data_IF_414369538147
#
_entry.id   IF_414369538147
#
_cell.length_a   1.000
_cell.length_b   1.000
_cell.length_c   1.000
_cell.angle_alpha   90.00
_cell.angle_beta   90.00
_cell.angle_gamma   90.00
#
_symmetry.space_group_name_H-M   'P 1'
#
loop_
_entity.id
_entity.type
_entity.pdbx_description
1 polymer ?
#
# COMPACT_ATOMS: atom_id res chain seq x y z
N UNK A 1 0.74 -29.51 16.73
CA UNK A 1 -0.81 -29.42 16.43
C UNK A 1 -0.88 -30.86 15.02
N UNK A 2 -1.91 -31.51 15.27
CA UNK A 2 -2.85 -32.20 14.40
C UNK A 2 -3.02 -31.74 13.32
N UNK A 3 -2.62 -32.06 11.83
CA UNK A 3 -2.90 -31.55 10.78
C UNK A 3 -4.03 -32.60 10.63
N UNK A 4 -5.20 -32.27 10.31
CA UNK A 4 -6.55 -32.60 10.05
C UNK A 4 -6.64 -32.93 8.29
N UNK A 5 -6.12 -33.57 7.84
CA UNK A 5 -6.00 -33.58 6.06
C UNK A 5 -7.81 -33.75 5.54
N UNK A 6 -8.29 -33.94 6.00
CA UNK A 6 -9.80 -34.62 5.68
C UNK A 6 -10.62 -33.01 6.12
N UNK A 7 -10.16 -31.93 6.40
CA UNK A 7 -10.99 -30.78 6.84
C UNK A 7 -11.61 -30.01 5.51
N UNK A 8 -12.95 -29.93 4.90
CA UNK A 8 -12.99 -29.41 3.65
C UNK A 8 -12.70 -27.55 3.85
N UNK A 9 -12.44 -27.25 3.04
CA UNK A 9 -11.69 -25.93 2.57
C UNK A 9 -12.99 -24.85 2.63
N UNK A 10 -12.69 -24.04 3.24
CA UNK A 10 -14.33 -23.13 3.77
C UNK A 10 -14.19 -22.23 2.98
N UNK A 11 -15.44 -22.11 2.44
CA UNK A 11 -16.35 -21.52 1.87
C UNK A 11 -17.29 -20.57 1.78
N UNK A 12 -17.53 -19.43 2.29
CA UNK A 12 -18.64 -18.14 2.55
C UNK A 12 -19.49 -18.27 1.30
N UNK A 13 -20.28 -18.72 1.56
CA UNK A 13 -21.49 -18.94 -0.24
C UNK A 13 -21.69 -17.09 -0.34
N UNK A 14 -21.38 -15.88 0.00
CA UNK A 14 -21.75 -14.66 -0.12
C UNK A 14 -21.13 -13.66 0.84
N UNK A 15 -20.68 -12.99 0.01
CA UNK A 15 -20.05 -11.66 0.81
C UNK A 15 -20.70 -10.79 1.85
N UNK A 16 -20.66 -10.43 3.02
CA UNK A 16 -21.91 -9.74 4.03
C UNK A 16 -22.71 -8.29 2.98
N UNK A 17 -21.24 -7.42 2.46
CA UNK A 17 -21.79 -6.75 1.78
C UNK A 17 -22.55 -6.95 0.04
N UNK A 18 -22.26 -8.24 -0.07
CA UNK A 18 -22.89 -8.58 -1.43
C UNK A 18 -22.48 -8.40 -2.52
N UNK A 19 -21.44 -7.49 -2.73
CA UNK A 19 -20.31 -7.45 -4.08
C UNK A 19 -19.66 -8.33 -4.68
N UNK A 20 -19.73 -9.70 -3.79
CA UNK A 20 -19.32 -10.54 -4.13
C UNK A 20 -20.43 -12.24 -4.17
N UNK A 21 -19.86 -12.58 -4.95
CA UNK A 21 -20.94 -14.26 -4.67
C UNK A 21 -20.19 -15.34 -3.81
N UNK A 22 -19.13 -15.01 -3.41
CA UNK A 22 -18.78 -16.01 -1.92
C UNK A 22 -17.26 -15.69 -1.92
N UNK A 23 -16.58 -15.90 -0.82
CA UNK A 23 -15.39 -15.49 -0.20
C UNK A 23 -14.61 -16.87 0.39
N UNK A 24 -13.31 -16.94 -0.34
CA UNK A 24 -12.07 -17.97 0.58
C UNK A 24 -11.86 -17.41 1.35
N UNK A 25 -11.97 -18.56 2.67
CA UNK A 25 -11.01 -18.48 4.20
C UNK A 25 -9.51 -18.59 3.72
N UNK A 26 -9.31 -16.77 4.28
CA UNK A 26 -7.76 -17.25 4.42
C UNK A 26 -6.74 -17.38 5.24
N UNK A 27 -7.10 -18.48 6.61
CA UNK A 27 -6.74 -19.14 7.44
C UNK A 27 -6.82 -20.16 6.56
N UNK A 28 -7.41 -21.06 5.68
CA UNK A 28 -7.34 -22.61 4.99
C UNK A 28 -5.97 -22.30 3.58
N UNK A 29 -6.15 -20.95 2.89
CA UNK A 29 -5.18 -20.17 2.21
C UNK A 29 -3.73 -20.47 3.20
N UNK A 30 -3.61 -19.91 4.13
CA UNK A 30 -2.67 -19.75 4.72
C UNK A 30 -1.64 -20.89 5.02
N UNK A 31 -2.67 -21.52 5.14
CA UNK A 31 -2.08 -23.06 5.76
C UNK A 31 -1.73 -23.79 4.28
N UNK A 32 -2.49 -23.94 3.21
CA UNK A 32 -1.75 -24.34 2.34
C UNK A 32 -0.12 -23.72 1.60
N UNK A 33 -0.11 -21.91 2.01
CA UNK A 33 1.11 -21.23 1.67
C UNK A 33 2.06 -22.02 2.95
N UNK A 34 1.68 -22.35 4.22
CA UNK A 34 2.72 -22.78 5.05
C UNK A 34 3.30 -23.93 4.82
N UNK A 35 2.46 -25.27 4.32
CA UNK A 35 2.95 -26.48 3.37
C UNK A 35 3.65 -25.91 2.32
N UNK A 36 3.72 -25.37 1.66
CA UNK A 36 4.24 -25.02 0.07
C UNK A 36 5.16 -24.48 -0.04
N UNK A 37 5.43 -23.43 1.29
CA UNK A 37 7.53 -22.92 1.32
C UNK A 37 8.01 -23.14 1.04
N UNK A 38 8.93 -23.16 -0.11
CA UNK A 38 10.43 -23.92 -0.14
C UNK A 38 11.21 -23.87 0.59
N UNK A 39 12.03 -25.08 0.97
CA UNK A 39 12.81 -24.86 2.15
C UNK A 39 14.36 -23.38 1.53
N UNK A 40 14.06 -23.42 0.09
CA UNK A 40 15.55 -22.65 -0.30
C UNK A 40 14.79 -20.91 -0.47
N UNK A 41 13.58 -20.56 -0.66
CA UNK A 41 12.90 -18.81 -0.34
C UNK A 41 12.92 -18.59 1.24
N UNK A 42 13.11 -17.19 0.95
CA UNK A 42 13.22 -16.76 2.56
C UNK A 42 11.43 -16.74 2.77
N UNK A 43 10.83 -16.16 1.96
CA UNK A 43 9.00 -15.93 2.07
C UNK A 43 8.48 -16.31 0.65
N UNK A 44 7.06 -16.52 1.24
CA UNK A 44 6.06 -17.01 0.13
C UNK A 44 5.17 -15.71 -0.18
N UNK A 45 4.78 -15.18 -1.15
CA UNK A 45 3.61 -14.85 -1.06
C UNK A 45 3.10 -15.43 -2.57
N UNK A 46 1.62 -15.09 -1.63
CA UNK A 46 0.14 -15.99 -2.55
C UNK A 46 -0.59 -14.94 -2.86
N UNK A 47 -0.20 -14.51 -4.84
CA UNK A 47 -1.18 -13.68 -4.62
C UNK A 47 -2.87 -14.56 -5.45
N UNK A 48 -3.78 -13.81 -4.89
CA UNK A 48 -4.96 -14.51 -5.61
C UNK A 48 -6.46 -13.18 -5.95
N UNK A 49 -7.15 -13.67 -7.00
CA UNK A 49 -8.09 -12.84 -7.71
C UNK A 49 -8.92 -13.19 -7.17
N UNK A 50 -10.19 -14.15 -6.01
CA UNK A 50 -10.55 -14.08 -4.97
C UNK A 50 -10.78 -13.11 -3.66
N UNK A 51 -12.02 -13.02 -3.79
CA UNK A 51 -12.55 -11.83 -1.98
C UNK A 51 -12.01 -13.50 -0.64
N UNK A 52 -11.75 -12.32 -0.14
CA UNK A 52 -11.07 -13.36 1.05
C UNK A 52 -11.95 -12.53 2.62
N UNK A 53 -12.09 -14.01 3.64
CA UNK A 53 -12.60 -13.58 4.65
C UNK A 53 -11.57 -14.13 6.04
N UNK A 54 -11.65 -13.23 7.19
CA UNK A 54 -10.36 -14.13 7.94
C UNK A 54 -11.22 -14.61 9.07
N UNK A 55 -12.59 -13.83 9.95
CA UNK A 55 -13.42 -14.24 10.44
C UNK A 55 -14.68 -14.31 10.12
N UNK A 56 -15.59 -15.17 10.72
CA UNK A 56 -17.18 -15.12 10.33
C UNK A 56 -17.82 -13.06 10.51
N UNK A 57 -17.27 -12.57 11.73
CA UNK A 57 -17.97 -11.82 11.88
C UNK A 57 -16.82 -10.24 10.95
N UNK A 58 -15.60 -11.12 9.99
CA UNK A 58 -14.68 -9.74 9.24
C UNK A 58 -15.72 -9.64 7.85
N UNK A 59 -15.69 -8.61 7.58
CA UNK A 59 -16.67 -8.07 6.16
C UNK A 59 -15.61 -9.03 4.89
N UNK A 60 -14.59 -8.53 4.85
CA UNK A 60 -13.38 -8.65 4.05
C UNK A 60 -11.83 -8.64 4.74
N UNK A 61 -10.99 -9.53 3.74
CA UNK A 61 -9.54 -9.10 3.91
C UNK A 61 -9.05 -9.00 2.78
N UNK A 62 -7.75 -8.00 2.29
CA UNK A 62 -6.86 -7.72 1.12
C UNK A 62 -5.88 -8.15 1.31
N UNK A 63 -4.93 -8.43 2.68
CA UNK A 63 -4.09 -8.99 3.32
C UNK A 63 -3.53 -9.53 4.21
N UNK A 64 -3.06 -10.98 4.48
CA UNK A 64 -2.36 -11.35 5.83
C UNK A 64 -1.19 -11.80 5.47
N UNK A 65 -0.36 -11.88 6.49
CA UNK A 65 0.90 -12.14 6.63
C UNK A 65 0.81 -13.36 7.76
N UNK A 66 1.46 -14.64 8.08
CA UNK A 66 1.59 -15.43 9.15
C UNK A 66 3.52 -15.25 8.84
N UNK A 67 4.16 -13.65 9.41
CA UNK A 67 5.26 -13.12 9.94
C UNK A 67 6.22 -14.77 10.05
N UNK A 68 6.10 -14.59 11.15
CA UNK A 68 7.20 -16.03 11.84
C UNK A 68 6.80 -17.45 10.94
N UNK A 69 5.78 -17.96 10.45
CA UNK A 69 5.83 -18.61 9.46
C UNK A 69 6.56 -18.80 7.86
N UNK A 70 6.80 -16.99 7.52
CA UNK A 70 7.25 -16.81 6.23
C UNK A 70 5.94 -16.50 5.10
N UNK A 71 5.42 -16.35 5.47
CA UNK A 71 4.00 -16.57 4.53
C UNK A 71 3.13 -15.11 4.60
N UNK A 72 2.57 -14.83 3.07
CA UNK A 72 1.90 -13.94 3.01
C UNK A 72 0.71 -14.50 2.06
N UNK A 73 -0.38 -13.55 1.58
CA UNK A 73 -1.47 -14.19 1.03
C UNK A 73 -2.29 -12.49 0.58
N UNK A 74 -1.86 -12.10 -0.66
CA UNK A 74 -2.97 -10.97 -1.13
C UNK A 74 -4.26 -11.25 -1.89
N UNK A 75 -5.17 -10.72 -1.44
CA UNK A 75 -6.14 -10.53 -2.91
C UNK A 75 -5.99 -9.29 -3.55
N UNK A 76 -6.28 -9.17 -5.03
CA UNK A 76 -6.27 -8.05 -5.32
C UNK A 76 -7.88 -7.81 -5.81
N UNK A 77 -8.97 -8.61 -5.23
CA UNK A 77 -10.55 -8.44 -5.65
C UNK A 77 -10.99 -6.97 -5.07
N UNK A 78 -10.91 -7.03 -4.10
CA UNK A 78 -11.32 -5.77 -3.37
C UNK A 78 -10.47 -4.09 -3.72
N UNK A 79 -9.35 -4.33 -4.68
CA UNK A 79 -8.65 -3.10 -5.37
C UNK A 79 -8.89 -2.95 -6.79
N UNK A 80 -9.72 -4.01 -7.39
CA UNK A 80 -10.04 -3.50 -8.76
C UNK A 80 -11.33 -1.84 -8.97
N UNK A 81 -10.32 -1.12 -9.35
CA UNK A 81 -10.90 0.09 -9.51
C UNK A 81 -12.59 0.41 -9.72
N UNK A 82 -12.89 -0.17 -10.95
CA UNK A 82 -14.29 -1.08 -10.92
C UNK A 82 -15.25 -0.50 -9.58
N UNK A 83 -14.94 -0.66 -8.66
CA UNK A 83 -15.41 -1.53 -7.38
C UNK A 83 -15.35 0.15 -6.50
N UNK A 84 -14.88 1.03 -6.57
CA UNK A 84 -14.31 1.99 -5.64
C UNK A 84 -15.77 3.17 -5.60
N UNK A 85 -16.45 3.31 -6.67
CA UNK A 85 -17.59 3.87 -5.87
C UNK A 85 -18.59 3.05 -5.19
N UNK A 86 -18.90 2.32 -5.53
CA UNK A 86 -19.02 1.19 -4.54
C UNK A 86 -18.90 1.03 -2.75
N UNK A 87 -17.48 0.74 -3.01
CA UNK A 87 -16.45 0.69 -1.74
C UNK A 87 -16.18 1.64 -1.15
N UNK A 88 -17.02 3.06 -1.29
CA UNK A 88 -16.80 4.25 -0.83
C UNK A 88 -14.88 4.85 -1.10
N UNK A 89 -14.18 4.21 -1.74
CA UNK A 89 -12.66 4.00 -1.72
C UNK A 89 -12.18 5.70 -2.10
N UNK A 90 -11.18 6.18 -1.29
CA UNK A 90 -10.71 7.54 -1.30
C UNK A 90 -9.97 7.33 -2.70
N UNK A 91 -10.20 8.15 -3.71
CA UNK A 91 -9.12 8.49 -4.91
C UNK A 91 -8.73 10.31 -5.26
N UNK A 92 -9.16 10.90 -4.38
CA UNK A 92 -8.82 11.96 -4.91
C UNK A 92 -7.99 12.46 -4.18
N UNK A 93 -8.21 12.24 -2.90
CA UNK A 93 -7.15 12.69 -1.69
C UNK A 93 -6.60 11.29 -0.99
N UNK A 94 -6.03 10.30 -2.09
CA UNK A 94 -5.11 9.08 -1.96
C UNK A 94 -4.00 9.57 -1.45
N UNK A 95 -3.09 8.85 -1.00
CA UNK A 95 -1.65 8.97 -0.93
C UNK A 95 -1.10 9.39 -2.66
N UNK A 96 -0.23 10.57 -2.47
CA UNK A 96 0.62 11.27 -1.63
C UNK A 96 -0.62 13.11 -1.54
N UNK A 97 -2.01 12.63 -2.35
CA UNK A 97 -2.33 14.06 -2.18
C UNK A 97 -3.42 14.15 -0.73
N UNK A 98 -3.43 13.25 -0.19
CA UNK A 98 -3.67 13.38 1.28
C UNK A 98 -2.63 14.23 2.17
N UNK A 99 -1.61 14.83 1.65
CA UNK A 99 -0.44 15.51 1.78
C UNK A 99 -0.51 16.61 1.34
N UNK A 100 -1.56 17.09 0.14
CA UNK A 100 -1.47 18.31 -0.63
C UNK A 100 -2.24 19.93 0.84
N UNK A 101 -1.58 21.05 0.32
CA UNK A 101 -1.79 22.10 1.54
C UNK A 101 -3.31 22.54 1.62
N UNK A 102 -4.48 22.55 0.35
CA UNK A 102 -5.23 22.37 0.53
C UNK A 102 -6.42 21.75 1.28
N UNK A 103 -5.97 19.93 1.54
CA UNK A 103 -6.83 19.43 2.21
C UNK A 103 -6.41 19.08 3.35
N UNK A 104 -4.80 19.31 3.92
CA UNK A 104 -4.51 19.84 5.02
C UNK A 104 -4.83 20.58 5.94
N UNK A 105 -5.25 21.88 4.82
CA UNK A 105 -5.62 23.58 5.54
C UNK A 105 -7.42 22.95 5.83
N UNK A 106 -7.78 21.90 5.21
CA UNK A 106 -9.45 21.80 5.35
C UNK A 106 -9.70 20.77 6.62
N UNK A 107 -8.46 19.49 7.02
CA UNK A 107 -8.60 18.96 8.01
C UNK A 107 -8.33 19.68 9.29
N UNK A 108 -7.57 20.59 9.25
CA UNK A 108 -7.10 21.72 10.62
C UNK A 108 -8.26 22.68 10.95
N UNK A 109 -8.93 23.38 9.53
CA UNK A 109 -9.91 23.78 9.83
C UNK A 109 -11.33 23.43 10.68
N UNK A 110 -11.36 21.42 10.05
CA UNK A 110 -12.72 20.90 10.51
C UNK A 110 -12.10 20.07 11.58
N UNK A 111 -11.23 20.13 12.20
CA UNK A 111 -10.51 19.62 13.53
C UNK A 111 -10.97 20.56 14.95
N UNK A 112 -10.53 22.46 14.46
CA UNK A 112 -10.95 23.58 14.85
C UNK A 112 -11.89 23.91 15.28
N UNK A 113 -13.05 23.85 14.53
CA UNK A 113 -14.74 23.92 14.71
C UNK A 113 -15.23 22.24 15.07
N UNK A 114 -14.62 21.30 15.76
CA UNK A 114 -15.45 20.18 16.00
C UNK A 114 -16.62 19.37 15.19
N UNK A 115 -16.66 19.78 13.86
CA UNK A 115 -16.74 19.03 12.72
C UNK A 115 -16.13 18.10 12.04
N UNK A 116 -16.43 16.98 12.33
CA UNK A 116 -16.21 15.90 11.27
C UNK A 116 -16.01 16.44 9.81
N UNK A 117 -14.90 15.76 9.10
CA UNK A 117 -14.18 16.90 7.74
C UNK A 117 -14.88 16.29 7.35
N UNK A 118 -15.78 17.69 6.47
CA UNK A 118 -16.66 17.31 5.52
C UNK A 118 -16.32 16.65 3.98
N UNK A 119 -16.69 15.67 3.74
CA UNK A 119 -16.37 15.20 2.44
C UNK A 119 -16.63 15.67 1.34
N UNK A 120 -16.82 16.95 1.18
CA UNK A 120 -16.99 17.81 0.31
C UNK A 120 -15.43 17.88 -0.42
N UNK A 121 -15.74 17.54 -1.90
CA UNK A 121 -14.36 17.09 -2.96
C UNK A 121 -13.65 18.83 -3.32
N UNK A 122 -12.26 18.77 -2.42
CA UNK A 122 -11.68 19.73 -2.38
C UNK A 122 -10.93 20.16 -3.62
N UNK A 123 -10.94 20.24 -4.70
CA UNK A 123 -10.12 19.96 -5.87
C UNK A 123 -8.37 20.74 -5.60
N UNK A 124 -7.73 19.63 -5.78
CA UNK A 124 -6.25 19.61 -5.96
C UNK A 124 -5.87 20.98 -7.09
N UNK A 125 -5.09 22.35 -6.45
CA UNK A 125 -4.46 23.34 -7.88
C UNK A 125 -3.14 22.80 -7.69
N UNK A 126 -2.76 22.63 -9.18
CA UNK A 126 -1.43 23.05 -9.37
C UNK A 126 -0.54 23.88 -9.21
N UNK A 127 0.28 23.93 -8.46
CA UNK A 127 0.85 25.36 -8.22
C UNK A 127 2.64 24.92 -8.70
N UNK A 128 2.83 26.00 -9.81
CA UNK A 128 4.01 25.54 -10.15
C UNK A 128 5.17 26.30 -9.09
N UNK A 129 5.16 26.02 -8.26
CA UNK A 129 6.59 26.15 -7.27
C UNK A 129 8.19 25.37 -8.03
N UNK A 130 9.11 26.25 -8.33
CA UNK A 130 10.17 25.96 -8.99
C UNK A 130 10.87 24.65 -8.48
N UNK A 131 11.19 24.66 -7.13
CA UNK A 131 11.72 23.60 -6.60
C UNK A 131 10.33 23.06 -5.52
N UNK A 132 10.80 21.78 -5.58
CA UNK A 132 9.88 20.95 -4.18
C UNK A 132 11.43 20.83 -3.46
N UNK A 133 10.54 21.45 -1.81
CA UNK A 133 11.47 21.37 -0.52
C UNK A 133 11.66 20.58 0.22
N UNK A 134 10.86 19.12 -0.43
CA UNK A 134 10.91 17.88 0.51
C UNK A 134 10.50 17.03 -0.82
N UNK A 135 10.98 15.68 -0.73
CA UNK A 135 10.11 14.28 -0.94
C UNK A 135 8.51 14.27 -1.04
N UNK A 136 8.28 14.74 0.08
CA UNK A 136 6.51 14.70 -0.11
C UNK A 136 5.83 15.94 -0.95
N UNK A 137 6.27 16.92 -1.03
CA UNK A 137 6.27 18.13 -2.21
C UNK A 137 6.47 17.01 -3.61
N UNK A 138 7.42 16.72 -3.67
CA UNK A 138 7.98 16.47 -5.12
C UNK A 138 6.64 15.22 -5.17
N UNK A 139 6.72 14.05 -4.04
CA UNK A 139 5.37 13.42 -4.87
C UNK A 139 4.14 14.04 -5.40
N UNK A 140 3.36 14.80 -4.39
CA UNK A 140 2.24 16.12 -4.56
C UNK A 140 2.24 16.49 -5.65
N UNK A 141 3.38 17.25 -6.31
CA UNK A 141 3.66 18.20 -7.56
C UNK A 141 3.49 16.78 -8.56
N UNK A 142 3.93 15.86 -8.53
CA UNK A 142 4.20 14.84 -9.59
C UNK A 142 2.91 14.26 -10.25
N UNK A 143 2.18 14.05 -8.76
CA UNK A 143 0.45 13.24 -8.66
C UNK A 143 -0.63 14.12 -9.33
N UNK A 144 -0.46 15.54 -9.09
CA UNK A 144 -1.17 16.92 -9.34
C UNK A 144 -0.82 17.11 -10.98
N UNK A 145 0.41 17.00 -11.89
CA UNK A 145 1.03 17.23 -13.02
C UNK A 145 0.50 15.83 -13.87
N UNK A 146 0.21 14.71 -13.40
CA UNK A 146 -0.34 13.88 -14.18
C UNK A 146 -2.08 13.72 -14.14
N UNK A 147 -2.75 13.86 -15.49
CA UNK A 147 -4.26 13.86 -15.16
C UNK A 147 -4.98 12.97 -14.73
N UNK A 148 -6.06 12.84 -14.82
CA UNK A 148 -6.62 11.74 -14.40
C UNK A 148 -6.86 10.97 -15.16
N UNK A 149 -7.54 11.71 -16.54
CA UNK A 149 -7.71 10.89 -17.64
C UNK A 149 -6.84 9.88 -18.35
N UNK A 150 -5.29 10.11 -18.41
CA UNK A 150 -4.03 9.13 -18.23
C UNK A 150 -3.76 8.11 -16.80
N UNK A 151 -4.87 8.00 -16.08
CA UNK A 151 -4.51 7.42 -15.26
C UNK A 151 -5.76 5.95 -15.98
N UNK A 152 -4.54 4.49 -15.84
CA UNK A 152 -5.42 3.15 -16.32
C UNK A 152 -5.56 2.95 -15.15
N UNK A 153 -6.66 2.07 -15.33
CA UNK A 153 -7.56 1.34 -14.27
C UNK A 153 -6.25 0.04 -13.73
N UNK A 154 -6.08 -0.75 -15.05
CA UNK A 154 -4.94 -1.72 -14.55
C UNK A 154 -3.54 -1.38 -13.97
N UNK A 155 -2.96 -0.13 -14.27
CA UNK A 155 -1.91 0.27 -13.28
C UNK A 155 -2.33 0.62 -12.10
N UNK A 156 -3.63 1.78 -11.88
CA UNK A 156 -3.84 1.87 -10.51
C UNK A 156 -4.58 0.60 -9.58
N UNK A 157 -4.79 -0.30 -10.27
CA UNK A 157 -4.99 -1.95 -9.27
C UNK A 157 -3.67 -2.19 -8.89
N UNK A 158 -2.71 -2.46 -10.05
CA UNK A 158 -1.53 -2.72 -9.83
C UNK A 158 -0.64 -1.97 -8.94
N UNK A 159 -1.05 -0.89 -8.29
CA UNK A 159 0.12 0.20 -7.41
C UNK A 159 -0.82 0.06 -5.99
N UNK A 160 -2.30 -0.43 -5.91
CA UNK A 160 -2.78 -0.99 -4.96
C UNK A 160 -2.28 -2.32 -4.46
N UNK A 161 -2.54 -3.56 -5.39
CA UNK A 161 -2.05 -4.51 -4.88
C UNK A 161 -0.63 -4.73 -4.74
N UNK A 162 0.69 -4.03 -4.96
CA UNK A 162 1.99 -3.74 -4.83
C UNK A 162 2.34 -3.30 -3.57
N UNK A 163 0.84 -2.28 -3.08
CA UNK A 163 1.11 -1.52 -1.62
C UNK A 163 1.05 -2.50 -0.50
N UNK A 164 -0.02 -3.12 -1.04
CA UNK A 164 -0.77 -4.54 0.26
C UNK A 164 0.14 -5.46 0.25
N UNK A 165 0.93 -5.97 -0.87
CA UNK A 165 1.91 -7.11 -1.33
C UNK A 165 2.94 -6.93 -0.51
N UNK A 166 3.56 -5.49 -0.34
CA UNK A 166 5.14 -5.10 0.04
C UNK A 166 4.64 -4.69 1.56
N UNK A 167 3.33 -4.25 2.13
CA UNK A 167 3.10 -4.47 3.54
C UNK A 167 2.78 -5.89 4.33
N UNK A 168 2.83 -7.01 3.63
CA UNK A 168 2.33 -8.25 4.19
C UNK A 168 3.92 -8.99 3.88
N UNK A 169 4.69 -8.79 2.93
CA UNK A 169 6.23 -8.82 3.02
C UNK A 169 6.67 -8.54 3.85
N UNK A 170 6.70 -7.37 4.56
CA UNK A 170 7.50 -6.80 5.57
C UNK A 170 7.02 -7.31 6.89
N UNK A 171 5.83 -7.87 7.24
CA UNK A 171 5.76 -9.30 8.01
C UNK A 171 6.59 -10.48 8.06
N UNK A 172 6.60 -10.90 6.91
CA UNK A 172 7.76 -11.88 6.66
C UNK A 172 9.05 -11.46 7.02
N UNK A 173 9.63 -9.99 7.12
CA UNK A 173 10.70 -9.21 7.27
C UNK A 173 10.70 -9.73 9.03
N UNK A 174 9.91 -9.89 9.87
CA UNK A 174 9.90 -9.84 10.97
C UNK A 174 9.10 -8.03 11.66
N UNK A 175 8.28 -7.75 10.47
CA UNK A 175 8.05 -6.48 11.04
C UNK A 175 6.50 -6.23 11.81
N UNK A 176 6.29 -5.76 13.03
CA UNK A 176 5.03 -5.18 13.22
C UNK A 176 4.42 -4.15 12.51
N UNK A 177 3.36 -3.15 12.60
CA UNK A 177 2.57 -3.04 12.21
C UNK A 177 3.39 -1.50 12.89
N UNK A 178 3.67 -0.51 12.38
CA UNK A 178 4.16 0.88 12.49
C UNK A 178 3.50 1.67 12.89
N UNK A 179 4.20 2.48 13.79
CA UNK A 179 3.30 3.55 14.43
C UNK A 179 4.29 4.90 14.44
N UNK A 180 5.65 5.01 13.83
CA UNK A 180 6.41 5.83 14.45
C UNK A 180 6.26 7.00 13.06
N UNK A 181 6.19 6.61 12.02
CA UNK A 181 6.62 7.49 10.91
C UNK A 181 5.29 7.48 10.17
N UNK A 182 4.49 8.07 8.97
CA UNK A 182 4.64 8.05 7.48
C UNK A 182 5.04 6.48 7.30
N UNK A 183 4.45 5.12 6.43
CA UNK A 183 5.53 3.84 6.58
C UNK A 183 4.23 3.05 5.67
N UNK A 184 4.61 2.15 4.93
CA UNK A 184 4.06 0.81 3.98
C UNK A 184 3.68 -0.02 5.26
N UNK A 185 4.11 -0.07 6.33
CA UNK A 185 3.89 -0.97 7.70
C UNK A 185 2.96 -0.03 8.36
N UNK A 186 2.23 0.82 8.22
CA UNK A 186 1.19 1.02 9.02
C UNK A 186 -0.28 0.23 9.00
N UNK A 187 -0.38 0.16 10.10
CA UNK A 187 -2.19 -0.94 10.34
C UNK A 187 -3.37 0.29 9.31
N UNK A 188 -3.83 -0.61 8.48
CA UNK A 188 -5.25 0.15 8.01
C UNK A 188 -6.41 -0.99 8.88
N UNK A 189 -7.75 0.08 9.21
CA UNK A 189 -8.98 -0.46 9.22
C UNK A 189 -9.84 -0.75 7.73
N UNK A 190 -9.82 0.00 6.86
CA UNK A 190 -10.59 -0.41 5.56
C UNK A 190 -9.48 0.75 4.47
N UNK A 191 -10.49 0.58 3.63
CA UNK A 191 -9.97 1.08 1.64
C UNK A 191 -9.50 1.71 1.53
N UNK A 192 -10.20 2.60 2.55
CA UNK A 192 -10.36 4.64 2.52
C UNK A 192 -8.89 4.77 3.57
N UNK A 193 -8.43 4.23 4.28
CA UNK A 193 -7.82 4.47 4.85
C UNK A 193 -6.10 3.63 4.35
N UNK A 194 -5.80 2.79 3.81
CA UNK A 194 -5.07 2.09 3.09
C UNK A 194 -4.91 3.06 1.83
N UNK A 195 -5.93 3.55 1.36
CA UNK A 195 -5.30 4.17 0.05
C UNK A 195 -4.47 5.56 0.17
N UNK A 196 -4.27 5.95 1.72
CA UNK A 196 -3.93 6.98 2.26
C UNK A 196 -2.49 6.50 2.80
N UNK A 197 -1.98 5.06 2.77
CA UNK A 197 -0.94 4.48 3.29
C UNK A 197 0.16 4.98 2.46
N UNK A 198 1.68 5.35 2.68
CA UNK A 198 2.69 5.76 1.74
C UNK A 198 3.35 4.06 0.76
N UNK A 199 3.41 4.46 -0.38
CA UNK A 199 4.27 2.67 -0.33
C UNK A 199 5.67 2.81 -0.19
N UNK A 200 6.38 3.32 0.46
CA UNK A 200 7.59 3.45 1.18
C UNK A 200 7.84 3.37 2.61
N UNK A 201 9.00 2.24 3.06
CA UNK A 201 9.54 2.08 4.69
C UNK A 201 9.89 3.70 5.14
N UNK A 202 9.50 3.97 5.93
CA UNK A 202 9.75 5.06 7.03
C UNK A 202 11.10 4.69 7.50
N UNK A 203 12.06 5.46 7.85
CA UNK A 203 13.76 5.25 7.88
C UNK A 203 13.83 4.24 9.65
N UNK A 204 12.95 3.47 10.00
CA UNK A 204 12.61 3.15 11.24
C UNK A 204 12.91 1.38 10.42
N UNK A 205 11.83 1.16 9.95
CA UNK A 205 11.52 -0.27 9.24
C UNK A 205 12.65 0.01 7.70
N UNK A 206 12.47 1.17 7.53
CA UNK A 206 13.94 1.24 6.20
C UNK A 206 15.04 -0.03 6.72
N UNK A 207 15.52 0.73 8.14
CA UNK A 207 16.81 0.03 8.65
C UNK A 207 16.64 -1.38 9.40
N UNK A 208 15.31 -2.04 9.24
CA UNK A 208 14.96 -3.06 9.40
C UNK A 208 15.21 -3.74 8.14
N UNK A 209 14.93 -3.49 7.15
CA UNK A 209 14.60 -4.66 5.57
C UNK A 209 15.73 -4.74 5.59
N UNK A 210 17.04 -3.78 5.37
CA UNK A 210 18.38 -3.58 4.95
C UNK A 210 19.20 -4.05 5.80
N UNK A 211 19.12 -4.31 7.03
CA UNK A 211 19.59 -5.37 7.91
C UNK A 211 19.41 -6.40 7.60
N UNK A 212 18.18 -6.73 7.19
CA UNK A 212 17.53 -8.18 6.92
C UNK A 212 18.17 -8.63 5.33
N UNK A 213 18.29 -7.67 4.54
CA UNK A 213 18.79 -7.86 3.05
C UNK A 213 20.19 -7.92 2.82
N UNK A 214 20.62 -6.99 3.91
CA UNK A 214 22.46 -6.67 3.50
C UNK A 214 22.35 -5.53 1.99
N UNK A 215 21.38 -4.93 1.91
CA UNK A 215 21.43 -3.95 0.90
C UNK A 215 21.35 -2.58 1.39
N UNK A 216 22.03 -1.46 0.51
CA UNK A 216 22.50 -0.71 0.66
C UNK A 216 21.35 0.62 0.73
N UNK A 217 20.94 1.44 0.95
CA UNK A 217 20.16 2.10 0.94
C UNK A 217 20.25 2.71 -0.28
N UNK A 218 20.50 3.03 -1.11
CA UNK A 218 20.84 3.61 -2.41
C UNK A 218 20.59 2.74 -3.79
N UNK A 219 20.94 1.26 -3.22
CA UNK A 219 20.56 0.59 -4.22
C UNK A 219 19.15 0.18 -4.12
N UNK A 220 18.29 -0.21 -3.04
CA UNK A 220 17.30 -0.43 -2.61
C UNK A 220 16.24 0.93 -3.37
N UNK A 221 16.46 2.10 -3.65
CA UNK A 221 15.86 3.24 -3.90
C UNK A 221 15.89 3.29 -5.47
N UNK A 222 17.14 2.84 -5.81
CA UNK A 222 17.15 2.63 -6.96
C UNK A 222 16.43 1.90 -7.59
N UNK A 223 16.60 0.39 -7.09
CA UNK A 223 15.42 -0.67 -7.46
C UNK A 223 14.16 -0.80 -7.68
N UNK A 224 13.32 -0.36 -6.20
CA UNK A 224 12.79 0.75 -6.67
C UNK A 224 11.45 1.88 -7.56
N UNK A 225 13.18 2.37 -7.96
CA UNK A 225 12.45 3.69 -8.72
C UNK A 225 12.46 3.42 -10.11
N UNK A 226 13.74 2.46 -10.12
CA UNK A 226 13.57 1.77 -12.13
C UNK A 226 11.99 0.94 -11.93
N UNK A 227 11.44 0.35 -10.81
CA UNK A 227 10.20 -0.45 -10.85
C UNK A 227 9.06 1.02 -11.32
N UNK A 228 9.45 1.65 -10.61
CA UNK A 228 8.05 2.79 -11.11
C UNK A 228 8.55 3.51 -11.75
N UNK A 229 9.26 3.68 -12.82
CA UNK A 229 9.70 4.55 -14.00
C UNK A 229 8.65 3.55 -15.28
N UNK A 230 8.81 2.35 -15.29
CA UNK A 230 7.72 1.64 -15.91
C UNK A 230 6.25 1.92 -15.84
N UNK A 231 5.91 2.73 -15.37
CA UNK A 231 4.29 3.11 -14.95
C UNK A 231 4.31 4.63 -14.67
N UNK A 232 4.78 5.07 -14.47
CA UNK A 232 5.51 6.82 -14.22
C UNK A 232 4.09 7.66 -14.94
N UNK A 233 4.04 7.55 -16.28
CA UNK A 233 3.19 8.04 -17.66
C UNK A 233 1.68 7.88 -17.24
N UNK A 234 1.31 6.55 -16.68
CA UNK A 234 0.46 6.07 -16.96
C UNK A 234 -0.09 5.33 -15.46
N UNK A 235 -0.14 6.36 -14.24
CA UNK A 235 -0.88 6.15 -12.67
C UNK A 235 -0.03 7.14 -12.01
N UNK A 236 -0.93 8.17 -11.33
CA UNK A 236 -0.43 9.26 -10.43
C UNK A 236 0.52 8.58 -9.33
N UNK A 237 -0.05 7.31 -8.73
CA UNK A 237 0.91 7.04 -7.66
C UNK A 237 2.30 6.33 -8.38
N UNK A 238 2.40 5.64 -9.13
CA UNK A 238 3.65 5.50 -9.68
C UNK A 238 4.59 6.94 -9.72
N UNK A 239 3.84 7.54 -10.47
CA UNK A 239 4.40 9.10 -11.07
C UNK A 239 4.77 9.90 -9.58
N UNK A 240 4.06 10.28 -8.52
CA UNK A 240 4.17 10.06 -7.07
C UNK A 240 5.55 9.54 -6.50
N UNK A 241 5.64 8.51 -6.33
CA UNK A 241 6.86 7.97 -5.98
C UNK A 241 7.80 7.60 -6.37
N UNK A 242 8.06 7.51 -7.85
CA UNK A 242 9.17 7.84 -8.70
C UNK A 242 10.13 9.36 -7.81
N UNK A 243 9.09 10.27 -7.97
CA UNK A 243 9.66 11.92 -7.76
C UNK A 243 9.72 11.97 -6.35
N UNK A 244 9.05 10.93 -5.32
CA UNK A 244 10.00 10.89 -4.31
C UNK A 244 11.09 10.32 -4.10
N UNK A 245 11.10 8.89 -4.85
CA UNK A 245 12.41 8.18 -4.96
C UNK A 245 13.56 9.31 -5.18
N UNK A 246 13.24 9.84 -6.43
CA UNK A 246 14.51 11.05 -7.10
C UNK A 246 15.04 12.20 -6.15
N UNK A 247 14.00 12.32 -5.12
CA UNK A 247 14.41 13.24 -4.04
C UNK A 247 14.92 12.98 -3.10
N UNK A 248 14.89 11.61 -2.51
CA UNK A 248 15.83 10.95 -1.20
C UNK A 248 16.82 10.19 -2.10
N UNK A 249 17.16 10.05 -3.23
CA UNK A 249 18.64 9.56 -3.89
C UNK A 249 19.23 10.77 -3.72
N UNK A 250 19.06 11.77 -3.89
CA UNK A 250 19.82 12.90 -3.78
C UNK A 250 20.30 13.56 -2.27
N UNK A 251 19.47 13.40 -1.54
CA UNK A 251 19.70 13.88 -0.31
C UNK A 251 20.88 12.19 0.16
N UNK A 252 20.74 11.35 0.41
CA UNK A 252 21.26 10.41 0.24
C UNK A 252 22.35 10.75 -0.29
N UNK A 253 22.70 10.94 -1.56
CA UNK A 253 24.25 11.49 -2.27
C UNK A 253 25.29 12.75 -1.52
N UNK A 254 24.20 14.04 -1.25
CA UNK A 254 24.93 14.97 -0.07
C UNK A 254 25.19 14.14 0.93
N UNK A 255 24.85 13.27 1.94
CA UNK A 255 25.14 12.96 3.54
C UNK A 255 26.38 12.30 2.91
N UNK A 256 26.49 11.28 2.06
CA UNK A 256 27.30 10.63 1.59
C UNK A 256 28.80 11.44 1.39
N UNK A 257 28.51 12.70 0.70
CA UNK A 257 29.65 13.24 0.24
C UNK A 257 29.85 14.53 1.22
N UNK A 258 29.14 14.03 2.81
CA UNK A 258 29.43 15.18 3.83
C UNK A 258 29.44 14.44 4.93
N UNK A 259 30.51 13.20 4.66
CA UNK A 259 30.93 12.58 5.94
C UNK A 259 32.40 11.69 5.30
#
# INVERSE_FOLDING_TARGET
MSWDDDRPAKKRSKASDGIFGGQLSLEDILDAAIALLPTDAYALLLLVDHDLYEEEDNDFCCGRAYGGSRVAVVSSARYNPGLDALQEVEVEHAWPASHCQTYVDACVRNADDGRAPSRKKVKMAAKNEAHASSAMQAAVRAFALVPASSQSDGTLWLARVCRTASHELGHCFGMDHCVYYACSMQGSAGLSEDARQPPYLCPVDLAKVLCATGADTSDWYRALLKFCERFEDQDRTFAAFSAWLRHRLSTVSEESSSS
#
